data_IF_833269103339
#
_entry.id   IF_833269103339
#
_cell.length_a   1.000
_cell.length_b   1.000
_cell.length_c   1.000
_cell.angle_alpha   90.00
_cell.angle_beta   90.00
_cell.angle_gamma   90.00
#
_symmetry.space_group_name_H-M   'P 1'
#
loop_
_entity.id
_entity.type
_entity.pdbx_description
1 polymer ?
#
# COMPACT_ATOMS: atom_id res chain seq x y z
N UNK A 1 -39.86 -18.99 1.24
CA UNK A 1 -40.83 -18.92 2.29
C UNK A 1 -40.77 -19.10 3.71
N UNK A 2 -40.68 -20.35 4.00
CA UNK A 2 -40.59 -20.35 5.49
C UNK A 2 -39.17 -20.28 5.72
N UNK A 3 -38.15 -19.90 5.45
CA UNK A 3 -36.53 -19.77 5.66
C UNK A 3 -36.91 -18.58 6.23
N UNK A 4 -37.09 -17.89 5.10
CA UNK A 4 -36.99 -16.06 5.44
C UNK A 4 -38.01 -15.76 6.01
N UNK A 5 -38.50 -16.14 6.54
CA UNK A 5 -40.18 -15.64 7.75
C UNK A 5 -39.26 -16.36 9.28
N UNK A 6 -37.87 -16.96 9.02
CA UNK A 6 -37.21 -17.68 10.57
C UNK A 6 -36.28 -16.20 10.20
N UNK A 7 -35.64 -16.18 9.49
CA UNK A 7 -34.75 -14.99 9.52
C UNK A 7 -35.03 -13.86 9.42
N UNK A 8 -35.98 -13.16 9.39
CA UNK A 8 -37.02 -12.19 9.32
C UNK A 8 -37.06 -11.60 11.06
N UNK A 9 -38.03 -12.96 11.65
CA UNK A 9 -38.26 -12.70 13.08
C UNK A 9 -37.11 -13.08 13.88
N UNK A 10 -35.96 -13.77 13.37
CA UNK A 10 -34.85 -13.15 14.19
C UNK A 10 -33.68 -12.41 14.24
N UNK A 11 -33.85 -12.01 13.11
CA UNK A 11 -33.33 -10.33 13.16
C UNK A 11 -34.44 -9.44 14.06
N UNK A 12 -35.46 -9.51 13.81
CA UNK A 12 -36.43 -8.73 14.47
C UNK A 12 -36.68 -9.08 16.42
N UNK A 13 -36.45 -9.84 17.02
CA UNK A 13 -35.98 -10.50 18.17
C UNK A 13 -34.65 -9.92 18.32
N UNK A 14 -33.90 -10.01 17.82
CA UNK A 14 -32.14 -9.73 18.28
C UNK A 14 -32.30 -7.72 18.34
N UNK A 15 -33.32 -7.17 17.23
CA UNK A 15 -33.16 -5.81 17.61
C UNK A 15 -33.93 -5.71 18.34
N UNK A 16 -35.10 -6.28 19.11
CA UNK A 16 -35.76 -6.10 19.65
C UNK A 16 -35.14 -6.16 20.95
N UNK A 17 -34.52 -7.19 21.34
CA UNK A 17 -33.17 -7.38 22.37
C UNK A 17 -32.18 -6.88 22.43
N UNK A 18 -32.09 -5.98 21.86
CA UNK A 18 -31.15 -4.34 21.86
C UNK A 18 -29.18 -5.61 21.74
N UNK A 19 -29.43 -7.00 20.90
CA UNK A 19 -28.46 -7.85 20.97
C UNK A 19 -27.13 -7.41 19.92
N UNK A 20 -26.11 -6.45 19.81
CA UNK A 20 -25.65 -6.24 18.72
C UNK A 20 -24.57 -7.02 18.59
N UNK A 21 -25.05 -7.86 17.17
CA UNK A 21 -24.26 -9.14 16.90
C UNK A 21 -23.10 -8.09 15.73
N UNK A 22 -22.04 -8.66 15.28
CA UNK A 22 -21.56 -8.19 13.92
C UNK A 22 -22.60 -7.85 13.02
N UNK A 23 -23.53 -8.81 12.58
CA UNK A 23 -24.61 -8.30 11.67
C UNK A 23 -25.37 -7.28 11.78
N UNK A 24 -26.30 -7.56 13.11
CA UNK A 24 -27.17 -6.37 13.16
C UNK A 24 -26.37 -4.85 13.25
N UNK A 25 -25.16 -4.62 13.75
CA UNK A 25 -24.49 -3.62 13.93
C UNK A 25 -24.04 -3.22 12.52
N UNK A 26 -23.82 -3.99 11.80
CA UNK A 26 -23.54 -3.48 10.10
C UNK A 26 -24.66 -2.86 9.54
N UNK A 27 -25.86 -3.63 10.11
CA UNK A 27 -27.21 -3.35 9.11
C UNK A 27 -27.47 -1.68 9.83
N UNK A 28 -27.89 -1.17 10.79
CA UNK A 28 -27.51 -0.76 11.69
C UNK A 28 -26.27 0.84 11.07
N UNK A 29 -25.59 0.41 10.62
CA UNK A 29 -24.51 1.70 10.45
C UNK A 29 -24.85 1.46 8.77
N UNK A 30 -25.34 0.97 7.97
CA UNK A 30 -25.65 0.80 6.82
C UNK A 30 -26.79 1.94 6.65
N UNK A 31 -27.78 1.57 7.72
CA UNK A 31 -29.16 2.23 7.45
C UNK A 31 -29.17 3.86 8.33
N UNK A 32 -28.02 3.97 8.54
CA UNK A 32 -27.99 5.19 9.57
C UNK A 32 -26.81 6.34 8.50
N UNK A 33 -26.07 5.78 7.99
CA UNK A 33 -24.53 6.17 6.67
C UNK A 33 -25.57 6.15 5.85
N UNK A 34 -26.72 5.66 5.00
CA UNK A 34 -27.11 6.05 3.77
C UNK A 34 -28.63 5.72 3.64
N UNK A 35 -29.31 5.26 4.38
CA UNK A 35 -30.45 4.99 4.07
C UNK A 35 -31.20 3.95 3.61
N UNK A 36 -30.40 3.03 3.28
CA UNK A 36 -30.33 1.42 3.10
C UNK A 36 -32.27 0.94 3.07
N UNK A 37 -32.36 1.49 3.59
CA UNK A 37 -33.84 0.00 4.27
C UNK A 37 -34.51 0.80 3.93
N UNK A 38 -34.65 2.02 3.21
CA UNK A 38 -36.30 2.78 3.08
C UNK A 38 -36.56 2.24 2.07
N UNK A 39 -36.01 1.91 1.03
CA UNK A 39 -36.65 1.51 -0.79
C UNK A 39 -36.23 0.01 -0.12
N UNK A 40 -36.90 -1.60 -0.55
CA UNK A 40 -36.65 -2.63 -0.69
C UNK A 40 -36.03 -2.87 -1.96
N UNK A 41 -35.10 -3.76 -1.54
CA UNK A 41 -34.32 -4.17 -2.92
C UNK A 41 -35.06 -5.34 -3.21
N UNK A 42 -34.90 -5.22 -4.97
CA UNK A 42 -36.10 -6.21 -5.54
C UNK A 42 -35.71 -7.50 -6.15
N UNK A 43 -34.44 -8.15 -5.40
CA UNK A 43 -33.55 -9.20 -6.38
C UNK A 43 -33.77 -10.50 -5.92
N UNK A 44 -34.22 -11.14 -6.56
CA UNK A 44 -34.83 -12.46 -6.41
C UNK A 44 -33.99 -13.86 -5.70
N UNK A 45 -32.80 -13.35 -5.74
CA UNK A 45 -31.23 -14.41 -5.05
C UNK A 45 -30.56 -13.19 -4.22
N UNK A 46 -29.68 -14.24 -3.44
CA UNK A 46 -29.16 -13.95 -2.14
C UNK A 46 -27.76 -12.85 -2.96
N UNK A 47 -27.43 -13.61 -3.91
CA UNK A 47 -26.04 -13.25 -4.80
C UNK A 47 -26.34 -11.76 -5.10
N UNK A 48 -27.70 -12.16 -6.02
CA UNK A 48 -27.75 -10.68 -6.59
C UNK A 48 -27.90 -9.78 -5.72
N UNK A 49 -28.76 -9.40 -4.88
CA UNK A 49 -29.07 -8.82 -4.02
C UNK A 49 -27.52 -7.84 -3.05
N UNK A 50 -26.41 -8.71 -3.17
CA UNK A 50 -25.45 -8.57 -2.16
C UNK A 50 -24.67 -7.53 -3.52
N UNK A 51 -24.38 -7.90 -4.25
CA UNK A 51 -24.33 -7.35 -5.70
C UNK A 51 -24.59 -5.96 -5.86
N UNK A 52 -25.78 -5.87 -6.09
CA UNK A 52 -26.67 -4.49 -6.16
C UNK A 52 -26.62 -3.92 -4.80
N UNK A 53 -26.89 -4.37 -3.34
CA UNK A 53 -26.36 -3.76 -2.13
C UNK A 53 -24.79 -3.02 -2.26
N UNK A 54 -23.54 -3.44 -2.83
CA UNK A 54 -22.92 -3.29 -2.79
C UNK A 54 -22.35 -2.21 -3.74
N UNK A 55 -23.17 -2.03 -4.99
CA UNK A 55 -23.10 -1.30 -5.64
C UNK A 55 -23.44 0.14 -5.81
N UNK A 56 -24.93 -0.08 -4.84
CA UNK A 56 -25.45 1.61 -4.13
C UNK A 56 -24.61 2.11 -2.96
N UNK A 57 -23.94 0.96 -2.75
CA UNK A 57 -23.08 1.67 -1.23
C UNK A 57 -21.97 2.05 -1.93
N UNK A 58 -20.98 1.71 -3.02
CA UNK A 58 -20.27 1.82 -4.18
C UNK A 58 -20.46 3.40 -4.12
N UNK A 59 -21.87 3.36 -4.71
CA UNK A 59 -22.13 4.85 -5.18
C UNK A 59 -22.95 5.89 -4.44
N UNK A 60 -23.43 5.60 -3.06
CA UNK A 60 -23.53 6.61 -2.35
C UNK A 60 -22.48 6.76 -1.39
N UNK A 61 -21.12 6.38 -1.48
CA UNK A 61 -19.72 6.34 -0.76
C UNK A 61 -18.99 7.32 -2.11
N UNK A 62 -19.65 7.21 -3.29
CA UNK A 62 -18.74 7.92 -4.34
C UNK A 62 -19.25 9.59 -3.94
N UNK A 63 -20.31 9.56 -4.40
CA UNK A 63 -21.73 10.71 -3.78
C UNK A 63 -20.92 11.69 -2.63
N UNK A 64 -20.72 10.51 -1.56
CA UNK A 64 -20.59 11.52 0.00
C UNK A 64 -19.15 11.75 0.05
N UNK A 65 -18.18 11.41 -0.65
CA UNK A 65 -16.69 11.57 -0.69
C UNK A 65 -16.33 12.95 -1.63
N UNK A 66 -16.91 12.77 -2.84
CA UNK A 66 -17.04 14.25 -3.71
C UNK A 66 -17.49 15.18 -3.12
N UNK A 67 -18.48 14.87 -2.36
CA UNK A 67 -18.91 16.29 -1.83
C UNK A 67 -18.35 16.76 -0.16
N UNK A 68 -17.69 15.62 0.37
CA UNK A 68 -16.37 16.33 1.31
C UNK A 68 -15.32 16.60 0.79
N UNK A 69 -14.69 16.59 -0.23
CA UNK A 69 -13.78 16.96 -0.76
C UNK A 69 -13.89 18.46 -1.47
N UNK A 70 -15.03 18.49 -2.04
CA UNK A 70 -15.63 20.04 -1.83
C UNK A 70 -15.46 21.24 -1.24
N UNK A 71 -16.26 20.59 -0.40
CA UNK A 71 -16.03 21.13 1.36
C UNK A 71 -14.57 22.09 1.58
N UNK A 72 -13.46 21.46 1.14
CA UNK A 72 -12.49 21.31 2.05
C UNK A 72 -11.74 21.83 0.85
N UNK A 73 -11.11 23.64 0.77
CA UNK A 73 -10.57 24.34 0.11
C UNK A 73 -9.07 23.83 -0.21
N UNK A 74 -8.19 23.64 0.74
CA UNK A 74 -7.16 22.77 0.89
C UNK A 74 -6.96 21.44 -0.24
N UNK A 75 -7.97 20.91 -1.07
CA UNK A 75 -8.57 19.35 -1.91
C UNK A 75 -8.16 19.86 -3.20
N UNK A 76 -7.78 21.33 -3.52
CA UNK A 76 -8.35 21.51 -5.46
C UNK A 76 -7.25 20.76 -5.91
N UNK A 77 -6.43 20.43 -5.40
CA UNK A 77 -5.46 20.06 -6.76
C UNK A 77 -5.51 18.99 -6.49
N UNK A 78 -5.84 17.86 -5.22
CA UNK A 78 -6.50 16.40 -5.31
C UNK A 78 -7.17 16.20 -6.04
N UNK A 79 -8.79 16.99 -5.66
CA UNK A 79 -10.11 16.78 -7.00
C UNK A 79 -9.68 17.00 -8.15
N UNK A 80 -9.10 17.72 -9.10
CA UNK A 80 -8.56 17.71 -10.33
C UNK A 80 -8.22 16.60 -11.11
N UNK A 81 -7.17 15.90 -10.14
CA UNK A 81 -6.74 14.59 -10.71
C UNK A 81 -7.07 13.35 -9.98
N UNK A 82 -7.64 13.25 -8.85
CA UNK A 82 -8.22 11.94 -8.42
C UNK A 82 -9.88 11.80 -8.57
N UNK A 83 -9.68 10.22 -9.51
CA UNK A 83 -11.34 10.55 -10.04
C UNK A 83 -11.62 9.47 -9.60
N UNK A 84 -11.79 8.75 -8.57
CA UNK A 84 -12.23 7.62 -8.15
C UNK A 84 -11.66 7.34 -6.93
N UNK A 85 -12.69 6.81 -6.10
CA UNK A 85 -11.85 6.19 -4.85
C UNK A 85 -11.12 4.62 -5.06
N UNK A 86 -9.89 4.59 -4.62
CA UNK A 86 -9.22 3.96 -5.03
C UNK A 86 -7.46 3.83 -4.33
N UNK A 87 -6.83 2.92 -5.03
CA UNK A 87 -5.24 2.86 -4.53
C UNK A 87 -5.09 4.01 -6.39
N UNK A 88 -4.15 4.70 -6.02
CA UNK A 88 -3.48 5.33 -7.14
C UNK A 88 -2.11 4.02 -7.89
N UNK A 89 -2.23 4.30 -9.16
CA UNK A 89 -1.41 3.58 -10.10
C UNK A 89 -0.04 4.47 -10.37
N UNK A 90 0.23 5.20 -9.46
CA UNK A 90 1.36 6.11 -8.89
C UNK A 90 2.53 5.49 -8.05
N UNK A 91 1.73 5.09 -7.57
CA UNK A 91 2.65 4.49 -6.16
C UNK A 91 2.30 2.76 -6.50
N UNK A 92 3.09 1.97 -7.21
CA UNK A 92 3.15 0.79 -7.24
C UNK A 92 3.20 0.03 -5.58
N UNK A 93 3.31 0.49 -4.24
CA UNK A 93 3.76 -0.40 -3.70
C UNK A 93 4.80 -1.17 -3.55
N UNK A 94 5.82 -1.61 -4.41
CA UNK A 94 6.48 -2.68 -4.49
C UNK A 94 7.43 -2.52 -3.75
N UNK A 95 8.71 -3.54 -3.37
CA UNK A 95 9.76 -3.42 -2.65
C UNK A 95 10.38 -2.37 -3.03
N UNK A 96 10.44 -2.61 -4.08
CA UNK A 96 11.80 -1.90 -4.76
C UNK A 96 10.71 0.17 -4.25
N UNK A 97 9.94 0.40 -4.18
CA UNK A 97 9.40 1.77 -3.97
C UNK A 97 9.52 1.70 -2.57
N UNK A 98 9.26 0.75 -1.58
CA UNK A 98 9.59 0.78 -0.01
C UNK A 98 11.48 1.05 0.13
N UNK A 99 11.99 0.79 -0.73
CA UNK A 99 13.29 0.61 -0.59
C UNK A 99 13.90 1.90 -1.15
N UNK A 100 13.48 2.86 -1.89
CA UNK A 100 13.57 4.04 -2.86
C UNK A 100 13.07 4.52 -1.44
N UNK A 101 11.87 4.51 -0.89
CA UNK A 101 11.84 5.36 -0.03
C UNK A 101 11.76 5.26 1.22
N UNK A 102 12.61 4.45 2.03
CA UNK A 102 13.71 4.07 3.15
C UNK A 102 14.93 4.90 3.00
N UNK A 103 15.61 5.00 1.60
CA UNK A 103 16.66 5.31 1.37
C UNK A 103 16.87 6.91 1.36
N UNK A 104 15.20 7.38 0.61
CA UNK A 104 15.24 8.83 0.88
C UNK A 104 15.16 9.45 1.69
N UNK A 105 14.31 8.53 3.02
CA UNK A 105 14.31 9.11 4.31
C UNK A 105 15.34 8.48 4.94
N UNK A 106 16.88 8.37 4.69
CA UNK A 106 17.69 7.71 5.40
C UNK A 106 17.11 7.20 6.37
N UNK A 107 16.37 6.91 6.78
CA UNK A 107 15.71 4.88 7.22
C UNK A 107 16.01 3.67 6.88
N UNK A 108 16.85 3.65 6.10
CA UNK A 108 17.13 2.60 5.25
C UNK A 108 18.01 1.78 6.43
N UNK A 109 17.79 0.61 7.17
CA UNK A 109 18.44 0.00 7.74
C UNK A 109 19.70 -1.12 7.46
N UNK A 110 20.22 -0.10 6.58
CA UNK A 110 21.91 -0.92 6.29
C UNK A 110 22.61 -1.37 7.21
N UNK A 111 23.65 -2.50 7.02
CA UNK A 111 24.42 -3.01 8.12
C UNK A 111 25.88 -1.74 8.34
N UNK A 112 26.05 -1.09 7.39
CA UNK A 112 26.97 0.11 7.51
C UNK A 112 25.87 1.22 8.53
N UNK A 113 24.69 1.28 7.99
CA UNK A 113 24.09 2.45 9.24
C UNK A 113 24.39 2.02 10.48
N UNK A 114 23.66 0.84 10.79
CA UNK A 114 23.58 -0.03 11.83
C UNK A 114 24.98 -0.03 12.58
N UNK A 115 25.61 -0.22 12.16
CA UNK A 115 27.06 -0.37 12.79
C UNK A 115 27.95 0.81 13.45
N UNK A 116 27.20 2.07 13.05
CA UNK A 116 27.10 3.66 13.71
C UNK A 116 27.04 3.37 15.14
N UNK A 117 26.03 2.57 15.59
CA UNK A 117 25.08 2.63 17.01
C UNK A 117 25.11 1.16 17.50
N UNK A 118 25.71 0.38 16.94
CA UNK A 118 25.77 -0.98 17.03
C UNK A 118 27.27 -1.97 17.08
N UNK A 119 27.96 -2.08 18.01
CA UNK A 119 29.28 -2.26 17.86
C UNK A 119 29.00 -4.60 17.84
N UNK A 120 28.34 -4.90 18.37
CA UNK A 120 28.05 -6.52 17.65
C UNK A 120 28.31 -6.29 16.15
N UNK A 121 27.87 -5.47 14.90
CA UNK A 121 27.89 -5.90 14.54
C UNK A 121 29.27 -6.46 13.37
N UNK A 122 29.72 -7.49 13.64
CA UNK A 122 31.24 -7.37 12.69
C UNK A 122 31.35 -7.32 11.38
N UNK A 123 30.31 -7.43 10.97
CA UNK A 123 29.71 -8.01 9.20
C UNK A 123 29.14 -6.73 8.46
N UNK A 124 29.77 -6.48 7.55
CA UNK A 124 28.70 -5.30 7.03
C UNK A 124 28.52 -6.11 5.48
N UNK A 125 28.78 -7.44 5.39
CA UNK A 125 28.67 -7.48 4.10
C UNK A 125 26.55 -7.77 3.56
N UNK A 126 26.40 -7.64 2.48
CA UNK A 126 25.24 -7.69 2.52
C UNK A 126 24.41 -8.97 2.29
N UNK A 127 22.91 -9.16 3.29
CA UNK A 127 22.36 -10.07 3.98
C UNK A 127 21.57 -11.13 2.45
N UNK A 128 22.18 -9.90 1.55
CA UNK A 128 21.31 -11.15 0.07
C UNK A 128 22.41 -11.41 -0.82
N UNK A 129 22.91 -11.05 -0.64
CA UNK A 129 24.22 -10.93 -1.99
C UNK A 129 25.38 -11.75 -1.48
N UNK A 130 25.70 -11.15 -0.10
CA UNK A 130 26.75 -11.93 0.71
C UNK A 130 28.35 -11.56 0.37
N UNK A 131 28.38 -10.77 -1.00
CA UNK A 131 29.90 -10.70 -0.97
C UNK A 131 30.29 -9.22 -1.46
N UNK A 132 29.07 -7.83 -1.68
CA UNK A 132 29.42 -6.51 -1.22
C UNK A 132 29.01 -6.00 0.19
N UNK A 133 29.40 -4.47 0.45
CA UNK A 133 29.29 -4.32 1.73
C UNK A 133 28.14 -3.32 1.56
N UNK A 134 26.93 -4.06 2.48
CA UNK A 134 25.84 -3.27 2.74
C UNK A 134 25.24 -1.20 2.53
N UNK A 135 25.58 -0.88 1.49
CA UNK A 135 25.67 0.38 1.91
C UNK A 135 24.36 0.71 0.74
N UNK A 136 24.12 2.06 1.10
CA UNK A 136 22.50 2.38 0.06
C UNK A 136 22.26 2.56 -1.24
N UNK A 137 23.92 2.64 -1.92
CA UNK A 137 23.89 2.30 -3.33
C UNK A 137 23.84 0.94 -3.75
N UNK A 138 24.46 0.52 -2.72
CA UNK A 138 24.40 -1.53 -2.92
C UNK A 138 23.17 -1.86 -3.28
N UNK A 139 22.47 -1.54 -1.73
CA UNK A 139 20.82 -2.40 -1.98
C UNK A 139 20.14 -1.63 -2.70
N UNK A 140 19.82 -0.36 -3.33
CA UNK A 140 19.17 0.11 -4.21
C UNK A 140 19.77 0.02 -5.67
N UNK A 141 20.60 -0.21 -6.11
CA UNK A 141 21.33 0.39 -7.29
C UNK A 141 21.91 -1.02 -7.78
N UNK A 142 22.59 -1.85 -6.73
CA UNK A 142 23.66 -2.75 -7.51
C UNK A 142 23.02 -4.30 -7.03
N UNK A 143 22.49 -4.18 -6.25
CA UNK A 143 22.07 -5.37 -5.46
C UNK A 143 21.25 -7.19 -6.09
N UNK A 144 22.04 -7.55 -6.69
CA UNK A 144 21.20 -8.99 -7.46
C UNK A 144 20.13 -9.38 -7.06
N UNK A 145 19.91 -9.69 -5.81
CA UNK A 145 18.85 -9.89 -5.24
C UNK A 145 17.84 -8.82 -4.91
N UNK A 146 17.89 -7.96 -4.78
CA UNK A 146 17.02 -7.03 -4.68
C UNK A 146 16.62 -6.16 -6.52
N UNK A 147 17.57 -5.99 -7.00
CA UNK A 147 17.24 -5.51 -8.09
C UNK A 147 16.58 -5.80 -8.85
N UNK A 148 15.63 -4.58 -9.52
CA UNK A 148 14.41 -4.16 -10.20
C UNK A 148 14.60 -3.14 -11.08
N UNK A 149 13.92 -3.94 -12.50
CA UNK A 149 15.40 -3.28 -13.77
C UNK A 149 15.36 -1.26 -13.73
N UNK A 150 16.10 -0.77 -13.39
CA UNK A 150 17.18 0.22 -13.53
C UNK A 150 17.06 0.26 -14.69
N UNK A 151 16.72 1.77 -15.48
CA UNK A 151 17.15 2.33 -16.64
C UNK A 151 18.76 2.39 -17.00
N UNK A 152 18.97 2.65 -18.24
CA UNK A 152 20.19 2.39 -18.37
C UNK A 152 20.94 3.95 -18.22
N UNK A 153 21.80 4.17 -17.31
CA UNK A 153 22.34 5.55 -16.36
C UNK A 153 21.58 5.93 -15.16
N UNK A 154 21.48 5.19 -15.01
CA UNK A 154 20.91 5.77 -13.30
C UNK A 154 22.08 5.83 -12.49
N UNK A 155 21.61 6.82 -11.80
CA UNK A 155 22.33 7.81 -11.07
C UNK A 155 22.05 7.36 -9.66
N UNK A 156 22.11 6.84 -8.29
CA UNK A 156 21.59 6.83 -6.91
C UNK A 156 20.71 8.39 -6.30
N UNK A 157 21.22 9.37 -7.23
CA UNK A 157 20.33 10.98 -6.79
C UNK A 157 19.40 10.89 -7.31
N UNK A 158 19.15 10.48 -9.12
CA UNK A 158 18.17 10.37 -10.16
C UNK A 158 16.95 9.26 -9.25
N UNK A 159 17.87 8.34 -9.04
CA UNK A 159 17.22 7.05 -8.37
C UNK A 159 16.13 7.87 -7.18
N UNK A 160 16.88 8.11 -6.27
CA UNK A 160 16.12 8.65 -5.27
C UNK A 160 15.18 10.68 -5.50
N UNK A 161 15.17 10.62 -6.67
CA UNK A 161 14.60 12.41 -7.19
C UNK A 161 14.94 13.28 -6.63
N UNK A 162 16.52 12.87 -6.41
CA UNK A 162 17.08 14.26 -6.29
C UNK A 162 17.56 15.13 -7.10
N UNK A 163 16.76 16.33 -7.53
CA UNK A 163 17.52 17.24 -8.79
C UNK A 163 18.85 17.72 -9.15
N UNK A 164 19.49 17.08 -9.83
CA UNK A 164 20.85 17.17 -10.50
C UNK A 164 21.08 18.34 -10.90
N UNK A 165 22.35 18.83 -10.75
CA UNK A 165 22.34 20.51 -11.04
C UNK A 165 22.13 20.60 -12.89
N UNK A 166 22.12 19.41 -13.36
CA UNK A 166 21.93 19.44 -15.09
C UNK A 166 19.93 19.59 -15.06
N UNK A 167 19.39 19.48 -13.89
CA UNK A 167 17.62 19.92 -13.87
C UNK A 167 17.56 21.19 -14.68
N UNK A 168 18.37 22.17 -14.80
CA UNK A 168 17.95 23.46 -15.12
C UNK A 168 16.77 23.72 -16.18
N UNK A 169 15.77 24.60 -15.98
CA UNK A 169 14.47 24.66 -16.75
C UNK A 169 14.96 24.61 -18.28
N UNK A 170 15.10 23.42 -19.14
CA UNK A 170 14.81 23.78 -20.56
C UNK A 170 14.69 22.63 -21.39
N UNK A 171 14.60 21.00 -20.50
CA UNK A 171 14.47 20.17 -21.51
C UNK A 171 14.02 18.67 -20.35
N UNK A 172 12.66 19.06 -20.27
CA UNK A 172 11.74 18.11 -19.21
C UNK A 172 11.12 16.78 -20.40
N UNK A 173 11.66 16.38 -21.23
CA UNK A 173 11.49 15.21 -21.47
C UNK A 173 11.30 14.00 -20.86
N UNK A 174 9.53 14.24 -20.56
CA UNK A 174 8.93 12.80 -20.19
C UNK A 174 9.30 11.42 -20.28
N UNK A 175 9.34 11.37 -18.64
CA UNK A 175 10.32 10.10 -18.33
C UNK A 175 9.30 9.18 -18.46
N UNK A 176 9.60 8.53 -19.80
CA UNK A 176 8.38 7.03 -19.74
C UNK A 176 8.59 6.33 -18.04
N UNK A 177 7.25 5.90 -17.58
CA UNK A 177 7.35 5.09 -16.52
C UNK A 177 6.76 4.13 -17.00
N UNK A 178 7.83 3.02 -17.13
CA UNK A 178 7.44 1.59 -17.20
C UNK A 178 7.15 1.37 -15.79
N UNK A 179 6.51 -0.45 -15.72
CA UNK A 179 6.07 -0.74 -14.40
C UNK A 179 6.65 -1.57 -13.76
N UNK A 180 7.20 -1.62 -12.57
CA UNK A 180 8.28 -2.17 -11.80
C UNK A 180 7.53 -3.27 -10.95
N UNK A 181 8.46 -4.43 -10.95
CA UNK A 181 7.89 -5.64 -10.50
C UNK A 181 8.80 -6.40 -9.46
N UNK A 182 8.23 -6.65 -8.09
CA UNK A 182 8.08 -7.16 -6.77
C UNK A 182 9.84 -7.69 -6.19
N UNK A 183 9.75 -7.49 -4.91
CA UNK A 183 10.63 -8.28 -4.12
C UNK A 183 9.91 -7.98 -2.64
N UNK A 184 9.53 -8.46 -1.49
CA UNK A 184 9.14 -8.52 0.01
C UNK A 184 9.51 -9.67 0.51
N UNK A 185 10.00 -10.00 0.95
CA UNK A 185 9.58 -10.76 2.29
C UNK A 185 11.52 -11.25 2.91
N UNK A 186 12.65 -10.83 2.50
CA UNK A 186 13.37 -11.53 3.13
C UNK A 186 14.73 -10.76 4.05
N UNK A 187 13.89 -9.41 4.78
CA UNK A 187 15.15 -8.94 5.79
C UNK A 187 15.16 -9.27 7.42
N UNK A 188 14.51 -10.19 7.74
CA UNK A 188 13.88 -10.49 9.03
C UNK A 188 14.47 -11.75 9.81
N UNK A 189 15.65 -12.72 8.60
CA UNK A 189 16.23 -13.81 9.34
C UNK A 189 17.58 -13.70 9.30
N UNK A 190 18.02 -13.81 10.81
CA UNK A 190 19.60 -13.96 11.21
C UNK A 190 20.34 -14.90 10.73
N UNK A 191 21.28 -14.67 9.70
CA UNK A 191 21.81 -15.87 9.04
C UNK A 191 23.28 -15.16 9.68
N UNK A 192 23.54 -16.20 10.67
CA UNK A 192 25.36 -16.03 10.95
C UNK A 192 26.55 -16.17 10.00
N UNK A 193 27.05 -14.79 10.29
CA UNK A 193 28.24 -14.88 9.40
C UNK A 193 28.90 -16.13 9.52
N UNK A 194 28.91 -17.29 8.78
CA UNK A 194 29.89 -18.33 8.49
C UNK A 194 31.55 -17.71 8.44
N UNK A 195 32.03 -17.76 9.67
CA UNK A 195 33.25 -17.29 9.26
C UNK A 195 34.17 -18.40 9.00
N UNK A 196 35.05 -18.17 7.99
CA UNK A 196 35.66 -19.42 7.38
C UNK A 196 36.91 -19.78 7.80
N UNK A 197 37.27 -20.58 8.43
CA UNK A 197 38.68 -21.12 9.15
C UNK A 197 39.39 -21.27 8.46
N UNK A 198 40.33 -20.54 7.90
CA UNK A 198 41.64 -20.68 7.01
C UNK A 198 42.38 -21.67 7.94
N UNK A 199 42.38 -23.23 7.84
CA UNK A 199 43.22 -23.92 8.87
C UNK A 199 44.65 -23.72 7.89
N UNK A 200 45.88 -23.04 8.30
CA UNK A 200 47.04 -23.53 8.15
C UNK A 200 47.46 -24.77 9.13
#
# INVERSE_FOLDING_TARGET
MAAERRARRVFEYLTAMCIWTSWTTRVYQLEKKFGFFKDPIAADTTGKWAAEVRELVTEAERVLWCARMEEKATLTFYRSHKRSIGQDSMYDNSAGSALIFEARADTLKTLTHRRRYDETIVCTSCRTAEEETETIDHDVMRCISLTTSLPEGATLALVLSFRTPDDLPGNSTNINRAPFVQAAKRRLGVVGCSALAVET
#
